data_IF_293027896385
#
_entry.id   IF_293027896385
#
_cell.length_a   1.000
_cell.length_b   1.000
_cell.length_c   1.000
_cell.angle_alpha   90.00
_cell.angle_beta   90.00
_cell.angle_gamma   90.00
#
_symmetry.space_group_name_H-M   'P 1'
#
loop_
_entity.id
_entity.type
_entity.pdbx_description
1 polymer ?
#
# COMPACT_ATOMS: atom_id res chain seq x y z
N UNK A 1 -2.97 -6.74 34.92
CA UNK A 1 -3.17 -5.78 34.14
C UNK A 1 -2.45 -4.29 34.29
N UNK A 2 -1.97 -4.08 33.40
CA UNK A 2 -1.73 -2.74 33.19
C UNK A 2 0.02 -2.82 32.55
N UNK A 3 0.75 -3.95 32.86
CA UNK A 3 2.01 -4.36 32.76
C UNK A 3 2.18 -4.03 31.57
N UNK A 4 3.67 -4.13 30.69
CA UNK A 4 3.96 -4.60 29.30
C UNK A 4 3.70 -5.75 28.99
N UNK A 5 3.63 -6.27 27.78
CA UNK A 5 2.91 -7.68 27.64
C UNK A 5 4.48 -8.13 27.62
N UNK A 6 5.73 -7.71 27.60
CA UNK A 6 7.13 -8.65 27.66
C UNK A 6 7.63 -8.58 29.09
N UNK A 7 6.84 -8.10 29.50
CA UNK A 7 7.29 -8.10 31.41
C UNK A 7 6.77 -9.11 31.87
N UNK A 8 5.65 -9.65 31.07
CA UNK A 8 4.61 -10.56 31.68
C UNK A 8 4.84 -12.24 31.77
N UNK A 9 6.17 -12.66 30.76
CA UNK A 9 6.92 -13.76 30.31
C UNK A 9 7.30 -14.86 31.59
N UNK A 10 8.00 -14.45 32.66
CA UNK A 10 8.43 -15.13 33.80
C UNK A 10 7.07 -15.69 34.33
N UNK A 11 5.98 -14.34 34.44
CA UNK A 11 4.79 -14.75 35.44
C UNK A 11 4.01 -15.84 34.64
N UNK A 12 3.85 -15.60 32.87
CA UNK A 12 3.05 -16.73 32.96
C UNK A 12 3.36 -17.84 32.42
N UNK A 13 4.84 -18.21 32.51
CA UNK A 13 5.90 -19.47 32.45
C UNK A 13 5.85 -19.87 33.73
N UNK A 14 5.96 -19.30 34.82
CA UNK A 14 5.50 -20.00 36.61
C UNK A 14 4.27 -20.04 36.73
N UNK A 15 3.14 -19.33 35.92
CA UNK A 15 1.81 -19.91 36.20
C UNK A 15 1.12 -21.31 35.48
N UNK A 16 1.91 -21.44 34.39
CA UNK A 16 1.73 -22.76 33.55
C UNK A 16 2.44 -23.85 34.16
N UNK A 17 3.78 -23.30 34.70
CA UNK A 17 4.64 -24.48 35.55
C UNK A 17 3.57 -24.86 36.70
N UNK A 18 3.40 -23.98 37.62
CA UNK A 18 2.47 -24.83 38.69
C UNK A 18 0.78 -25.65 38.20
N UNK A 19 0.45 -24.75 37.51
CA UNK A 19 -0.48 -25.62 37.08
C UNK A 19 -0.73 -27.00 36.37
N UNK A 20 1.07 -27.33 36.08
CA UNK A 20 1.51 -28.17 34.96
C UNK A 20 0.95 -28.42 34.09
N UNK A 21 1.19 -27.29 33.03
CA UNK A 21 0.45 -27.02 31.85
C UNK A 21 1.44 -26.38 30.69
N UNK A 22 2.80 -26.09 31.56
CA UNK A 22 3.92 -25.96 30.36
C UNK A 22 4.92 -27.00 29.88
N UNK A 23 4.18 -26.88 28.91
CA UNK A 23 5.26 -27.88 27.74
C UNK A 23 6.50 -28.21 27.64
N UNK A 24 7.33 -26.72 27.20
CA UNK A 24 8.56 -26.19 26.93
C UNK A 24 8.89 -25.12 26.99
N UNK A 25 9.83 -24.93 27.91
CA UNK A 25 10.60 -23.37 27.76
C UNK A 25 11.85 -23.32 27.04
N UNK A 26 12.30 -22.55 26.29
CA UNK A 26 13.52 -22.21 25.10
C UNK A 26 14.06 -21.07 25.28
N UNK A 27 15.17 -20.82 25.65
CA UNK A 27 15.68 -19.04 25.06
C UNK A 27 16.33 -19.43 23.54
N UNK A 28 15.56 -18.86 22.57
CA UNK A 28 16.42 -18.84 21.00
C UNK A 28 15.99 -17.85 20.39
N UNK A 29 17.05 -17.17 19.55
CA UNK A 29 17.73 -16.04 19.04
C UNK A 29 16.92 -16.28 17.81
N UNK A 30 16.19 -14.65 17.60
CA UNK A 30 15.40 -14.64 16.19
C UNK A 30 15.16 -13.47 15.82
N UNK A 31 15.33 -12.95 14.80
CA UNK A 31 14.67 -11.80 14.76
C UNK A 31 13.39 -10.93 14.97
N UNK A 32 13.02 -9.96 15.51
CA UNK A 32 11.98 -9.36 15.91
C UNK A 32 11.77 -8.14 15.33
N UNK A 33 10.78 -7.42 14.94
CA UNK A 33 10.17 -6.44 14.38
C UNK A 33 10.25 -5.39 15.09
N UNK A 34 10.94 -4.19 15.19
CA UNK A 34 10.72 -2.92 15.47
C UNK A 34 10.48 -2.03 14.92
N UNK A 35 9.71 -0.92 15.72
CA UNK A 35 10.06 0.42 15.30
C UNK A 35 10.69 1.31 14.79
N UNK A 36 10.60 1.55 13.44
CA UNK A 36 12.00 2.20 12.57
C UNK A 36 12.32 3.61 13.12
N UNK A 37 11.22 4.34 13.65
CA UNK A 37 11.33 5.36 14.21
C UNK A 37 11.87 5.43 15.77
N UNK A 38 11.53 4.46 16.63
CA UNK A 38 11.67 4.48 18.43
C UNK A 38 12.87 3.08 18.45
N UNK A 39 12.72 2.41 18.04
CA UNK A 39 13.41 1.35 17.71
C UNK A 39 13.09 0.41 19.07
N UNK A 40 11.54 -0.05 19.65
CA UNK A 40 10.70 -0.27 20.26
C UNK A 40 10.15 -0.93 19.81
N UNK A 41 10.08 -3.11 20.09
CA UNK A 41 9.59 -3.82 19.85
C UNK A 41 8.67 -3.60 19.27
N UNK A 42 7.97 -3.70 18.37
CA UNK A 42 6.24 -4.21 17.89
C UNK A 42 5.52 -5.55 18.39
N UNK A 43 4.53 -5.37 18.79
CA UNK A 43 3.63 -5.64 19.23
C UNK A 43 2.18 -6.19 18.37
N UNK A 44 2.32 -7.61 18.46
CA UNK A 44 0.96 -8.40 17.72
C UNK A 44 -0.31 -7.91 18.56
N UNK A 45 -0.83 -7.30 17.91
CA UNK A 45 -2.19 -6.77 18.99
C UNK A 45 -3.75 -6.70 17.69
N UNK A 46 -4.48 -7.55 18.14
CA UNK A 46 -5.61 -7.85 17.45
C UNK A 46 -6.65 -6.62 17.57
N UNK A 47 -6.99 -5.66 16.27
CA UNK A 47 -7.45 -4.87 15.84
C UNK A 47 -8.39 -5.06 15.04
N UNK A 48 -10.09 -4.18 15.11
CA UNK A 48 -11.19 -4.12 13.61
C UNK A 48 -10.68 -3.52 12.70
N UNK A 49 -10.23 -3.85 11.52
CA UNK A 49 -10.19 -3.40 10.44
C UNK A 49 -10.89 -3.29 9.40
N UNK A 50 -11.62 -2.48 8.52
CA UNK A 50 -12.19 -2.48 7.03
C UNK A 50 -10.66 -3.42 6.07
N UNK A 51 -11.80 -4.66 5.15
CA UNK A 51 -10.73 -5.35 4.01
C UNK A 51 -11.69 -5.19 2.73
N UNK A 52 -10.99 -5.25 2.12
CA UNK A 52 -11.27 -5.29 0.30
C UNK A 52 -11.27 -7.11 0.52
N UNK A 53 -12.31 -7.87 0.00
CA UNK A 53 -12.66 -9.56 0.26
C UNK A 53 -11.51 -9.55 -1.58
N UNK A 54 -9.86 -9.24 -0.92
CA UNK A 54 -9.56 -9.80 -2.47
C UNK A 54 -9.37 -11.46 -3.05
N UNK A 55 -9.90 -12.03 -2.04
CA UNK A 55 -9.80 -13.48 -2.33
C UNK A 55 -11.04 -13.80 -2.77
N UNK A 56 -12.10 -12.64 -2.88
CA UNK A 56 -12.81 -13.03 -4.04
C UNK A 56 -12.98 -12.71 -5.32
N UNK A 57 -12.13 -11.80 -5.45
CA UNK A 57 -11.59 -11.63 -7.01
C UNK A 57 -9.98 -12.69 -7.35
N UNK A 58 -9.85 -13.25 -6.88
CA UNK A 58 -7.88 -14.01 -7.10
C UNK A 58 -8.20 -14.43 -8.24
N UNK A 59 -9.20 -14.99 -8.55
CA UNK A 59 -8.88 -15.47 -10.19
C UNK A 59 -9.21 -15.11 -11.26
N UNK A 60 -9.97 -13.88 -11.29
CA UNK A 60 -9.63 -12.46 -11.88
C UNK A 60 -8.43 -12.29 -12.22
N UNK A 61 -8.07 -11.62 -10.76
CA UNK A 61 -6.88 -11.26 -10.58
C UNK A 61 -5.85 -12.13 -11.69
N UNK A 62 -5.54 -13.23 -11.38
CA UNK A 62 -4.69 -14.04 -12.24
C UNK A 62 -4.85 -14.14 -13.51
N UNK A 63 -5.76 -14.26 -13.58
CA UNK A 63 -6.43 -13.89 -15.41
C UNK A 63 -6.14 -12.80 -16.59
N UNK A 64 -6.33 -11.45 -15.58
CA UNK A 64 -6.18 -10.12 -15.93
C UNK A 64 -4.19 -10.25 -15.97
N UNK A 65 -3.58 -10.64 -14.79
CA UNK A 65 -2.19 -10.49 -14.54
C UNK A 65 -1.60 -11.43 -15.88
N UNK A 66 -2.51 -12.62 -16.79
CA UNK A 66 -1.94 -13.14 -17.73
C UNK A 66 -1.90 -12.92 -18.91
N UNK A 67 -2.36 -11.47 -19.21
CA UNK A 67 -2.88 -11.05 -20.44
C UNK A 67 -1.69 -9.15 -20.49
N UNK A 68 -1.32 -9.22 -19.64
CA UNK A 68 -0.11 -7.78 -19.04
C UNK A 68 1.30 -8.70 -19.73
N UNK A 69 1.85 -7.74 -20.80
CA UNK A 69 3.20 -7.73 -21.12
C UNK A 69 4.29 -7.62 -20.11
N UNK A 70 5.08 -8.48 -19.39
CA UNK A 70 5.88 -8.46 -18.67
C UNK A 70 7.22 -8.25 -19.29
N UNK A 71 8.05 -7.37 -18.60
CA UNK A 71 9.61 -7.46 -19.15
C UNK A 71 10.18 -7.58 -17.79
N UNK A 72 11.25 -8.48 -17.21
CA UNK A 72 11.09 -9.32 -17.98
C UNK A 72 9.83 -10.15 -17.44
N UNK A 73 9.92 -11.19 -18.14
CA UNK A 73 8.17 -12.23 -18.83
C UNK A 73 8.33 -13.15 -17.01
N UNK A 74 9.50 -13.65 -16.60
CA UNK A 74 9.71 -14.52 -15.38
C UNK A 74 9.28 -13.57 -14.24
N UNK A 75 9.07 -12.34 -13.83
CA UNK A 75 8.38 -11.53 -13.08
C UNK A 75 7.04 -11.62 -12.77
N UNK A 76 6.31 -11.59 -13.74
CA UNK A 76 4.37 -11.47 -14.32
C UNK A 76 3.94 -13.18 -14.12
N UNK A 77 4.78 -13.96 -14.55
CA UNK A 77 4.54 -15.43 -13.66
C UNK A 77 4.94 -15.76 -12.78
N UNK A 78 6.40 -15.99 -12.50
CA UNK A 78 6.78 -15.66 -10.71
C UNK A 78 6.47 -15.09 -9.45
N UNK A 79 7.41 -13.93 -9.30
CA UNK A 79 6.86 -13.36 -8.31
C UNK A 79 5.67 -12.63 -7.86
N UNK A 80 5.38 -11.99 -9.00
CA UNK A 80 3.67 -11.07 -9.17
C UNK A 80 2.59 -12.34 -8.91
N UNK A 81 2.64 -13.50 -10.12
CA UNK A 81 1.48 -14.33 -10.06
C UNK A 81 1.85 -15.59 -8.90
N UNK A 82 3.07 -15.75 -8.32
CA UNK A 82 3.05 -16.46 -7.03
C UNK A 82 2.38 -15.63 -5.73
N UNK A 83 2.58 -14.26 -6.22
CA UNK A 83 1.76 -13.31 -5.09
C UNK A 83 -0.04 -13.62 -4.96
N UNK A 84 -0.57 -13.22 -6.60
CA UNK A 84 -1.46 -13.58 -6.43
C UNK A 84 -2.35 -14.55 -6.02
N UNK A 85 -1.46 -15.98 -6.20
CA UNK A 85 -2.02 -17.40 -6.17
C UNK A 85 -2.20 -17.38 -4.85
N UNK A 86 -1.59 -16.54 -3.57
CA UNK A 86 -1.38 -16.36 -2.31
C UNK A 86 -2.05 -15.29 -1.91
N UNK A 87 -2.75 -14.27 -2.28
CA UNK A 87 -3.61 -12.93 -1.85
C UNK A 87 -4.32 -13.62 -0.82
N UNK A 88 -4.39 -12.74 0.08
CA UNK A 88 -5.26 -12.10 1.06
C UNK A 88 -5.95 -11.34 1.17
N UNK A 89 -7.26 -10.84 2.02
CA UNK A 89 -8.03 -9.89 1.87
C UNK A 89 -7.21 -8.71 2.54
N UNK A 90 -7.25 -7.44 1.72
CA UNK A 90 -6.25 -6.55 1.91
C UNK A 90 -7.23 -5.29 2.94
N UNK A 91 -6.81 -5.56 4.07
CA UNK A 91 -6.79 -4.23 5.75
C UNK A 91 -6.83 -2.96 4.43
N UNK A 92 -7.72 -2.35 4.59
CA UNK A 92 -7.59 -0.53 3.82
C UNK A 92 -7.88 -0.02 4.68
N UNK A 93 -8.20 0.15 6.33
CA UNK A 93 -7.81 0.75 6.91
C UNK A 93 -7.12 1.27 7.92
N UNK A 94 -6.64 2.39 8.56
CA UNK A 94 -5.12 2.67 9.12
C UNK A 94 -6.13 3.63 10.10
N UNK A 95 -5.50 3.91 11.13
CA UNK A 95 -5.39 4.03 12.68
C UNK A 95 -4.23 5.38 12.47
N UNK A 96 -4.58 5.95 11.47
CA UNK A 96 -4.04 8.10 11.19
C UNK A 96 -4.73 8.90 11.36
N UNK A 97 -4.01 9.79 11.28
CA UNK A 97 -4.75 11.25 11.92
C UNK A 97 -4.95 11.80 10.05
N UNK A 98 -3.49 11.94 9.51
CA UNK A 98 -3.45 11.88 7.78
C UNK A 98 -3.86 11.11 6.60
N UNK A 99 -4.39 11.33 6.08
CA UNK A 99 -4.53 10.35 4.80
C UNK A 99 -6.13 10.46 4.04
N UNK A 100 -6.49 9.66 3.34
CA UNK A 100 -7.83 9.86 2.64
C UNK A 100 -8.79 9.53 3.82
N UNK A 101 -9.74 9.75 4.25
CA UNK A 101 -10.33 9.60 4.64
C UNK A 101 -11.55 8.22 4.70
N UNK A 102 -11.71 7.35 5.20
CA UNK A 102 -12.95 6.20 4.99
C UNK A 102 -14.29 6.92 5.07
N UNK A 103 -14.69 6.80 3.72
CA UNK A 103 -16.28 7.20 3.42
C UNK A 103 -17.00 6.59 3.81
N UNK A 104 -17.25 6.15 5.15
CA UNK A 104 -17.90 5.30 5.91
C UNK A 104 -18.79 5.97 7.13
N UNK A 105 -19.81 5.80 7.03
CA UNK A 105 -20.83 6.34 8.54
C UNK A 105 -21.51 5.31 8.72
N UNK A 106 -21.66 4.76 10.15
CA UNK A 106 -22.22 4.10 10.90
C UNK A 106 -23.34 5.22 11.71
N UNK A 107 -24.46 4.48 11.89
CA UNK A 107 -25.55 4.33 12.49
C UNK A 107 -25.26 4.08 14.02
N UNK A 108 -25.40 5.09 14.81
CA UNK A 108 -25.14 4.55 17.05
C UNK A 108 -26.86 4.40 17.04
N UNK A 109 -27.27 3.64 16.32
CA UNK A 109 -28.59 3.23 17.03
C UNK A 109 -28.77 2.00 16.17
N UNK A 110 -29.23 1.62 14.63
CA UNK A 110 -28.88 0.65 14.15
C UNK A 110 -27.85 -0.21 13.97
N UNK A 111 -26.48 0.74 13.76
CA UNK A 111 -25.30 -0.04 13.57
C UNK A 111 -25.43 -0.33 11.98
N UNK A 112 -26.20 0.63 11.16
CA UNK A 112 -26.19 0.17 9.54
C UNK A 112 -25.19 1.14 9.35
N UNK A 113 -24.63 0.51 8.34
CA UNK A 113 -23.23 1.14 7.45
C UNK A 113 -23.55 1.56 6.23
N UNK A 114 -23.41 2.63 5.81
CA UNK A 114 -23.58 3.69 4.73
C UNK A 114 -22.04 4.03 4.20
N UNK A 115 -22.03 3.44 2.51
CA UNK A 115 -20.68 4.20 2.18
C UNK A 115 -21.01 5.33 1.03
N UNK A 116 -20.73 6.31 1.34
CA UNK A 116 -20.66 7.65 0.59
C UNK A 116 -19.99 7.95 -0.81
N UNK A 117 -20.45 8.16 -1.81
CA UNK A 117 -20.01 8.03 -3.14
C UNK A 117 -19.12 8.96 -3.32
N UNK A 118 -20.13 10.52 -3.19
CA UNK A 118 -19.89 11.79 -3.84
C UNK A 118 -20.12 12.78 -2.34
N UNK A 119 -19.79 14.18 -2.58
CA UNK A 119 -20.37 15.22 -2.09
C UNK A 119 -21.94 15.68 -2.19
N UNK A 120 -22.71 15.39 -3.08
CA UNK A 120 -23.81 15.99 -3.54
C UNK A 120 -24.63 14.67 -2.28
N UNK A 121 -23.97 13.10 -2.39
CA UNK A 121 -25.05 12.38 -1.58
C UNK A 121 -24.41 12.48 0.19
N UNK A 122 -22.58 12.96 0.41
CA UNK A 122 -23.39 13.42 1.41
C UNK A 122 -24.12 14.70 2.16
N UNK A 123 -24.19 15.83 1.03
CA UNK A 123 -25.36 17.05 1.38
C UNK A 123 -26.58 16.70 1.41
N UNK A 124 -26.80 15.78 0.61
CA UNK A 124 -28.22 15.06 0.44
C UNK A 124 -28.65 14.02 1.91
N UNK A 125 -27.60 13.66 2.56
CA UNK A 125 -27.82 12.89 3.32
C UNK A 125 -27.75 13.30 5.01
N UNK A 126 -26.95 14.40 5.04
CA UNK A 126 -26.54 15.57 5.91
C UNK A 126 -27.73 15.81 7.03
N UNK A 127 -27.54 15.56 7.96
CA UNK A 127 -28.67 15.86 9.28
C UNK A 127 -28.64 17.44 9.39
N UNK A 128 -30.00 18.33 9.27
CA UNK A 128 -30.47 19.59 9.55
C UNK A 128 -29.39 20.20 10.90
N UNK A 129 -28.60 20.89 10.03
CA UNK A 129 -27.80 21.69 11.53
C UNK A 129 -26.38 21.52 11.15
N UNK A 130 -26.17 20.01 10.41
CA UNK A 130 -24.79 19.36 10.87
C UNK A 130 -23.82 20.35 9.24
N UNK A 131 -22.56 20.52 9.88
CA UNK A 131 -22.03 21.26 8.73
C UNK A 131 -21.70 20.02 7.61
N UNK A 132 -21.72 20.60 6.56
CA UNK A 132 -21.40 19.49 4.94
C UNK A 132 -20.10 20.10 4.66
N UNK A 133 -18.80 19.00 5.34
CA UNK A 133 -17.29 19.72 4.92
C UNK A 133 -17.02 19.72 3.55
N UNK A 134 -16.75 20.93 2.88
CA UNK A 134 -16.30 21.47 1.71
C UNK A 134 -14.74 20.35 1.76
N UNK A 135 -14.01 20.71 2.29
CA UNK A 135 -12.64 19.75 2.98
C UNK A 135 -13.25 18.62 3.36
N UNK A 136 -12.83 17.65 2.93
CA UNK A 136 -12.81 15.64 3.35
C UNK A 136 -11.60 15.54 4.08
N UNK A 137 -11.17 15.81 4.33
CA UNK A 137 -9.94 15.78 5.40
C UNK A 137 -10.70 15.92 6.45
N UNK A 138 -9.72 15.39 7.58
CA UNK A 138 -9.86 15.33 9.20
C UNK A 138 -9.43 16.70 9.43
N UNK A 139 -9.79 17.43 10.64
CA UNK A 139 -10.81 16.78 10.92
C UNK A 139 -12.14 16.82 10.69
N UNK A 140 -12.25 17.97 9.44
CA UNK A 140 -13.61 18.85 9.19
C UNK A 140 -14.90 17.10 8.64
N UNK A 141 -14.37 16.67 7.77
CA UNK A 141 -15.44 15.76 7.18
C UNK A 141 -16.04 14.75 8.59
N UNK A 142 -15.01 14.58 9.64
CA UNK A 142 -15.45 13.76 10.96
C UNK A 142 -16.58 14.58 11.49
N UNK A 143 -16.96 16.21 11.48
CA UNK A 143 -18.45 16.37 12.33
C UNK A 143 -19.05 16.87 11.19
N UNK A 144 -19.40 15.90 10.02
CA UNK A 144 -20.77 15.91 9.03
C UNK A 144 -21.43 14.29 9.74
N UNK A 145 -22.70 14.82 10.37
CA UNK A 145 -23.42 13.94 11.06
C UNK A 145 -24.73 13.75 10.08
N UNK A 146 -25.00 12.58 9.16
CA UNK A 146 -26.09 11.95 8.84
C UNK A 146 -26.89 11.63 9.30
N UNK A 147 -28.30 11.37 8.19
CA UNK A 147 -29.11 10.59 8.93
C UNK A 147 -29.57 9.57 8.25
N UNK A 148 -29.37 8.47 9.28
CA UNK A 148 -29.59 7.01 8.75
C UNK A 148 -30.66 6.64 7.86
N UNK A 149 -30.75 5.76 6.37
CA UNK A 149 -32.14 5.48 5.65
C UNK A 149 -33.21 4.74 6.39
N UNK A 150 -32.28 3.96 7.57
CA UNK A 150 -33.40 3.12 8.26
C UNK A 150 -34.07 3.10 9.26
N UNK A 151 -33.62 4.30 10.09
CA UNK A 151 -33.94 4.57 11.34
C UNK A 151 -34.21 5.61 11.78
N UNK A 152 -33.70 6.60 10.68
CA UNK A 152 -33.45 8.32 11.21
C UNK A 152 -32.69 8.49 11.87
N UNK A 153 -31.83 7.54 12.64
CA UNK A 153 -30.81 7.87 13.64
C UNK A 153 -29.51 8.74 13.07
N UNK A 154 -29.06 8.92 14.00
CA UNK A 154 -27.90 9.91 13.76
C UNK A 154 -25.97 9.17 13.15
N UNK A 155 -25.46 9.11 12.31
CA UNK A 155 -24.64 8.47 11.67
C UNK A 155 -23.53 9.03 11.75
N UNK A 156 -22.19 8.44 12.42
CA UNK A 156 -20.84 9.50 12.33
C UNK A 156 -20.12 8.28 11.54
N UNK A 157 -18.81 9.41 10.78
CA UNK A 157 -17.91 8.21 10.31
C UNK A 157 -17.21 7.63 11.16
N UNK A 158 -16.66 6.29 10.66
CA UNK A 158 -15.42 5.61 10.76
C UNK A 158 -14.30 6.71 10.96
N UNK A 159 -13.49 6.72 12.02
CA UNK A 159 -12.49 7.44 12.38
C UNK A 159 -11.23 6.81 11.54
N UNK A 160 -11.45 6.23 10.64
CA UNK A 160 -9.94 5.40 10.28
C UNK A 160 -9.46 6.83 8.88
N UNK A 161 -8.96 6.49 8.21
CA UNK A 161 -8.23 6.85 6.85
C UNK A 161 -7.97 5.57 6.23
N UNK A 162 -7.75 5.93 4.69
CA UNK A 162 -7.68 4.60 3.78
C UNK A 162 -6.06 4.26 3.81
N UNK A 163 -5.67 3.25 3.28
CA UNK A 163 -3.98 2.38 3.28
C UNK A 163 -3.85 3.78 2.03
N UNK A 164 -2.12 4.16 2.16
CA UNK A 164 -2.16 5.30 0.74
C UNK A 164 -2.18 4.48 -0.34
N UNK A 165 -2.06 3.17 0.25
CA UNK A 165 -1.31 2.03 -1.01
C UNK A 165 -3.27 1.92 -1.77
N UNK A 166 -4.42 1.81 -1.02
CA UNK A 166 -5.42 2.35 -1.71
C UNK A 166 -5.15 3.81 -2.99
N UNK A 167 -4.95 4.72 -2.59
CA UNK A 167 -5.08 5.70 -3.25
C UNK A 167 -3.93 5.77 -4.38
N UNK A 168 -2.53 5.18 -4.31
CA UNK A 168 -2.17 5.11 -5.59
C UNK A 168 -2.39 4.12 -6.29
N UNK A 169 -3.42 3.06 -5.76
CA UNK A 169 -4.09 1.67 -6.68
C UNK A 169 -4.87 2.82 -7.59
N UNK A 170 -5.44 3.69 -7.19
CA UNK A 170 -6.73 4.62 -7.98
C UNK A 170 -5.76 5.86 -9.24
N UNK A 171 -4.47 5.58 -9.09
CA UNK A 171 -4.12 6.68 -10.32
C UNK A 171 -4.70 6.50 -11.79
N UNK A 172 -4.77 5.23 -11.83
CA UNK A 172 -5.26 4.77 -13.39
C UNK A 172 -6.45 5.57 -13.81
N UNK A 173 -7.10 6.11 -13.50
CA UNK A 173 -9.34 6.80 -13.23
C UNK A 173 -8.41 8.29 -12.38
N UNK A 174 -7.75 8.06 -11.04
CA UNK A 174 -8.52 9.50 -10.27
C UNK A 174 -7.10 10.58 -10.99
N UNK A 175 -6.52 10.44 -11.58
CA UNK A 175 -5.97 11.76 -12.36
C UNK A 175 -6.62 11.86 -13.78
N UNK A 176 -7.79 11.26 -14.00
CA UNK A 176 -8.51 11.46 -14.97
C UNK A 176 -9.98 12.29 -14.40
N UNK A 177 -10.00 12.67 -13.07
CA UNK A 177 -11.01 13.21 -12.03
C UNK A 177 -12.47 11.60 -12.40
N UNK A 178 -12.21 10.53 -12.80
CA UNK A 178 -13.30 9.73 -13.23
C UNK A 178 -13.83 9.29 -12.19
N UNK A 179 -15.21 9.27 -11.75
CA UNK A 179 -16.32 9.20 -12.82
C UNK A 179 -16.68 10.89 -13.21
N UNK A 180 -16.06 12.05 -12.71
CA UNK A 180 -16.82 13.26 -12.73
C UNK A 180 -16.00 13.80 -13.42
N UNK A 181 -14.53 13.60 -14.40
CA UNK A 181 -14.14 14.40 -15.02
C UNK A 181 -14.92 14.66 -16.47
N UNK A 182 -13.70 15.13 -17.33
CA UNK A 182 -13.95 15.28 -18.98
C UNK A 182 -14.49 14.10 -19.33
N UNK A 183 -15.13 13.82 -19.98
CA UNK A 183 -16.19 12.50 -21.10
C UNK A 183 -14.87 12.36 -21.83
N UNK A 184 -15.41 10.81 -21.70
CA UNK A 184 -13.91 10.38 -23.22
C UNK A 184 -12.66 10.52 -22.53
N UNK A 185 -12.62 11.27 -21.65
CA UNK A 185 -10.93 11.52 -21.16
C UNK A 185 -10.25 10.20 -20.53
N UNK A 186 -11.04 9.68 -19.21
CA UNK A 186 -10.79 8.21 -18.66
C UNK A 186 -10.77 7.17 -19.98
N UNK A 187 -11.35 6.87 -20.72
CA UNK A 187 -12.01 5.66 -22.11
C UNK A 187 -10.63 5.62 -22.57
N UNK A 188 -10.11 7.03 -22.96
CA UNK A 188 -9.37 6.67 -23.82
C UNK A 188 -7.66 6.86 -23.47
N UNK A 189 -7.56 6.29 -21.74
CA UNK A 189 -6.41 6.68 -21.93
C UNK A 189 -6.14 5.42 -20.71
N UNK A 190 -7.46 4.51 -20.65
CA UNK A 190 -7.75 3.30 -19.74
C UNK A 190 -7.39 1.90 -20.75
N UNK A 191 -7.25 0.83 -20.11
CA UNK A 191 -6.11 0.49 -19.06
C UNK A 191 -4.79 1.32 -19.84
N UNK A 192 -3.90 1.56 -18.94
CA UNK A 192 -2.52 2.69 -18.98
C UNK A 192 -1.87 1.73 -20.13
N UNK A 193 -1.16 2.19 -21.13
CA UNK A 193 -0.15 1.28 -21.90
C UNK A 193 0.64 1.06 -21.39
N UNK A 194 1.84 1.66 -20.46
CA UNK A 194 3.19 0.99 -20.31
C UNK A 194 2.88 1.66 -18.35
N UNK A 195 4.06 0.64 -17.60
CA UNK A 195 3.85 1.41 -16.42
C UNK A 195 5.62 0.74 -16.34
N UNK A 196 6.66 1.41 -14.94
CA UNK A 196 8.18 0.97 -14.91
C UNK A 196 8.15 1.59 -13.33
N UNK A 197 8.34 0.37 -12.72
CA UNK A 197 9.09 1.07 -11.45
C UNK A 197 9.60 -0.86 -10.92
N UNK A 198 10.58 -0.63 -9.68
CA UNK A 198 11.20 -1.37 -9.20
C UNK A 198 10.93 -2.47 -9.24
N UNK A 199 11.24 -4.11 -9.08
CA UNK A 199 10.64 -5.33 -8.54
C UNK A 199 9.77 -5.21 -7.35
N UNK A 200 10.42 -5.03 -6.20
CA UNK A 200 9.74 -4.34 -4.96
C UNK A 200 8.01 -3.93 -5.13
N UNK A 201 7.96 -3.19 -5.89
CA UNK A 201 6.53 -2.93 -6.27
C UNK A 201 5.50 -3.96 -7.31
N UNK A 202 6.32 -5.30 -7.31
CA UNK A 202 5.48 -6.56 -7.32
C UNK A 202 4.49 -6.73 -6.47
N UNK A 203 4.90 -6.58 -5.00
CA UNK A 203 4.30 -6.56 -3.49
C UNK A 203 3.72 -5.14 -3.09
N UNK A 204 3.56 -4.16 -4.12
CA UNK A 204 3.56 -2.72 -3.28
C UNK A 204 2.55 -2.36 -4.89
N UNK A 205 2.80 -0.83 -6.10
CA UNK A 205 1.92 -0.53 -6.79
C UNK A 205 1.33 -0.94 -7.88
N UNK A 206 2.25 -2.20 -8.41
CA UNK A 206 1.81 -2.89 -9.73
C UNK A 206 0.32 -3.56 -8.66
N UNK A 207 0.46 -4.56 -7.46
CA UNK A 207 -0.49 -5.05 -7.35
C UNK A 207 -1.57 -4.07 -7.31
N UNK A 208 -1.50 -3.06 -6.49
CA UNK A 208 -2.51 -2.26 -5.64
C UNK A 208 -3.34 -1.73 -7.29
N UNK A 209 -2.60 -1.49 -8.70
CA UNK A 209 -3.38 -0.74 -9.66
C UNK A 209 -3.68 -1.84 -10.34
N UNK A 210 -3.67 -2.80 -10.16
CA UNK A 210 -4.43 -4.51 -10.81
C UNK A 210 -5.64 -4.70 -9.64
N UNK A 211 -5.56 -4.81 -8.59
CA UNK A 211 -6.19 -4.99 -7.38
C UNK A 211 -7.39 -4.14 -7.59
N UNK A 212 -7.30 -2.70 -7.63
CA UNK A 212 -8.56 -2.08 -7.85
C UNK A 212 -8.77 -2.00 -8.97
N UNK A 213 -8.49 -1.95 -10.31
CA UNK A 213 -8.47 -2.09 -11.37
C UNK A 213 -9.49 -3.32 -12.06
N UNK A 214 -9.59 -4.32 -11.24
CA UNK A 214 -9.86 -5.70 -11.57
C UNK A 214 -10.89 -5.55 -10.30
N UNK A 215 -11.40 -4.41 -9.15
CA UNK A 215 -12.03 -4.80 -8.14
C UNK A 215 -13.94 -3.41 -9.01
N UNK A 216 -13.05 -2.45 -9.75
CA UNK A 216 -13.97 -1.47 -10.07
C UNK A 216 -14.20 -1.51 -11.16
N UNK A 217 -13.72 -1.66 -11.99
CA UNK A 217 -13.60 -2.26 -13.31
C UNK A 217 -13.84 -3.53 -14.23
N UNK A 218 -13.05 -4.48 -13.60
CA UNK A 218 -13.70 -5.82 -13.47
C UNK A 218 -12.61 -5.85 -15.56
N UNK A 219 -11.48 -5.38 -15.09
CA UNK A 219 -10.30 -5.26 -16.33
C UNK A 219 -8.72 -5.26 -15.69
N UNK A 220 -7.71 -5.20 -16.65
CA UNK A 220 -6.41 -4.93 -16.58
C UNK A 220 -6.38 -3.30 -16.41
N UNK A 221 -5.17 -2.95 -15.30
CA UNK A 221 -4.87 -1.82 -15.00
C UNK A 221 -4.13 -1.26 -16.29
N UNK A 222 -2.82 -1.72 -16.84
CA UNK A 222 -2.13 -1.55 -17.10
C UNK A 222 -1.58 -2.92 -18.28
N UNK A 223 -0.95 -2.16 -19.81
CA UNK A 223 -0.99 -3.26 -20.88
C UNK A 223 0.14 -3.87 -20.57
N UNK A 224 1.12 -3.09 -20.34
CA UNK A 224 3.01 -3.55 -20.42
C UNK A 224 3.58 -3.22 -18.73
N UNK A 225 4.32 -3.99 -18.45
CA UNK A 225 5.12 -3.38 -17.09
C UNK A 225 6.32 -4.14 -17.55
N UNK A 226 7.76 -2.42 -17.37
CA UNK A 226 8.91 -2.81 -17.17
C UNK A 226 9.35 -2.90 -15.52
N UNK A 227 9.71 -4.34 -14.72
CA UNK A 227 10.08 -4.34 -13.70
C UNK A 227 11.46 -3.88 -13.71
N UNK A 228 11.89 -3.08 -12.84
CA UNK A 228 13.46 -3.00 -13.08
C UNK A 228 14.25 -3.76 -11.86
N UNK A 229 15.64 -3.65 -11.99
CA UNK A 229 16.32 -4.60 -11.03
C UNK A 229 16.89 -3.37 -10.01
N UNK A 230 16.97 -3.71 -8.86
CA UNK A 230 17.67 -3.12 -8.04
C UNK A 230 19.24 -2.81 -7.98
N UNK A 231 19.21 -1.59 -7.81
CA UNK A 231 20.92 -1.20 -7.65
C UNK A 231 21.13 -1.03 -6.38
N UNK A 232 22.39 -1.64 -6.14
CA UNK A 232 23.31 -2.52 -5.40
C UNK A 232 24.42 -1.89 -5.21
N UNK A 233 25.31 -1.58 -3.96
CA UNK A 233 26.78 -0.99 -3.52
C UNK A 233 27.70 -2.06 -4.88
N UNK A 234 29.03 -1.24 -4.58
CA UNK A 234 29.80 -2.22 -5.70
C UNK A 234 30.06 -3.62 -5.15
N UNK A 235 30.30 -3.96 -4.15
CA UNK A 235 30.15 -5.36 -3.39
C UNK A 235 28.37 -6.11 -3.61
N UNK A 236 27.78 -5.33 -4.39
CA UNK A 236 26.55 -5.97 -4.27
C UNK A 236 25.54 -6.54 -3.22
N UNK A 237 25.81 -5.58 -2.22
CA UNK A 237 25.06 -5.88 -1.28
C UNK A 237 23.32 -4.50 -1.42
N UNK A 238 22.34 -4.84 -1.06
CA UNK A 238 21.14 -3.47 -1.22
C UNK A 238 21.89 -2.25 -0.14
N UNK A 239 21.64 -1.15 -0.78
CA UNK A 239 21.86 0.29 -0.25
C UNK A 239 21.26 0.50 1.10
N UNK A 240 21.58 0.64 2.05
CA UNK A 240 20.49 1.61 3.34
C UNK A 240 21.05 2.53 4.14
N UNK A 241 20.45 3.50 4.44
CA UNK A 241 20.92 4.22 5.31
C UNK A 241 21.54 4.20 6.69
N UNK A 242 21.14 3.15 7.01
CA UNK A 242 21.65 2.44 8.64
C UNK A 242 22.96 1.94 8.00
N UNK A 243 23.19 1.88 7.12
CA UNK A 243 24.53 0.73 6.83
C UNK A 243 25.92 1.78 6.09
N UNK A 244 25.38 2.65 5.74
CA UNK A 244 26.39 4.24 5.40
C UNK A 244 27.23 3.58 3.80
N UNK A 245 25.87 2.79 3.24
CA UNK A 245 26.29 2.19 1.71
C UNK A 245 25.75 2.78 0.58
N UNK A 246 24.99 4.11 1.22
CA UNK A 246 24.10 4.65 -0.02
C UNK A 246 25.16 5.49 -0.93
N UNK A 247 25.07 5.82 -2.14
CA UNK A 247 25.57 6.56 -2.83
C UNK A 247 25.05 7.68 -3.28
N UNK A 248 25.19 8.61 -2.79
CA UNK A 248 24.17 10.42 -3.37
C UNK A 248 24.38 10.55 -4.81
N UNK A 249 23.10 9.98 -5.67
CA UNK A 249 23.29 10.41 -7.13
C UNK A 249 23.71 11.79 -7.48
N UNK A 250 23.30 13.17 -6.21
CA UNK A 250 24.00 14.33 -6.53
C UNK A 250 25.63 14.47 -6.20
N UNK A 251 26.30 13.60 -5.65
CA UNK A 251 27.63 13.75 -6.01
C UNK A 251 28.10 13.42 -7.35
N UNK A 252 27.81 12.30 -8.20
CA UNK A 252 28.15 12.16 -9.25
C UNK A 252 27.08 13.46 -10.65
N UNK A 253 26.16 14.03 -10.14
CA UNK A 253 25.67 14.87 -11.39
C UNK A 253 26.17 15.86 -11.68
N UNK A 254 26.97 16.58 -9.95
CA UNK A 254 27.82 17.71 -9.69
C UNK A 254 29.47 17.18 -10.43
N UNK A 255 29.73 16.23 -10.23
CA UNK A 255 30.97 15.95 -10.99
C UNK A 255 31.26 15.90 -12.30
N UNK A 256 30.42 14.50 -12.55
CA UNK A 256 29.98 13.70 -14.13
C UNK A 256 28.89 14.33 -15.08
N UNK A 257 28.45 14.96 -14.19
CA UNK A 257 27.03 15.36 -14.73
C UNK A 257 25.62 14.27 -14.87
N UNK A 258 24.48 14.69 -14.52
CA UNK A 258 23.81 13.79 -15.09
C UNK A 258 23.22 13.16 -15.95
N UNK A 259 23.92 13.61 -17.30
CA UNK A 259 23.90 12.66 -18.74
C UNK A 259 24.43 11.48 -18.47
N UNK A 260 25.28 11.74 -18.26
CA UNK A 260 26.77 10.39 -17.87
C UNK A 260 26.23 9.46 -16.90
N UNK A 261 25.76 10.48 -16.37
CA UNK A 261 24.89 9.26 -14.73
C UNK A 261 23.93 8.48 -15.39
N UNK A 262 22.88 9.17 -16.31
CA UNK A 262 21.64 8.37 -16.85
C UNK A 262 22.29 7.44 -17.67
N UNK A 263 23.35 7.71 -18.26
CA UNK A 263 23.79 6.48 -19.60
C UNK A 263 24.40 5.73 -18.94
N UNK A 264 24.92 6.04 -17.87
CA UNK A 264 25.97 4.87 -17.20
C UNK A 264 24.37 4.01 -16.99
N UNK A 265 23.77 4.43 -16.18
CA UNK A 265 22.45 3.29 -15.76
C UNK A 265 21.74 2.77 -16.41
N UNK A 266 21.47 3.64 -18.13
CA UNK A 266 20.53 2.07 -19.16
C UNK A 266 21.49 1.46 -19.71
N UNK A 267 22.73 1.60 -19.93
CA UNK A 267 23.88 0.71 -20.64
C UNK A 267 24.85 -0.07 -20.06
N UNK A 268 24.73 -0.29 -18.28
CA UNK A 268 25.13 -0.91 -17.76
C UNK A 268 25.02 -2.31 -18.01
N UNK A 269 23.63 -2.61 -18.64
CA UNK A 269 22.84 -4.35 -18.45
C UNK A 269 21.11 -4.31 -18.74
N UNK A 270 21.06 -4.82 -18.86
CA UNK A 270 19.57 -4.89 -19.01
C UNK A 270 18.65 -4.80 -17.38
N UNK A 271 17.72 -3.65 -17.99
CA UNK A 271 17.22 -3.20 -16.68
C UNK A 271 16.64 -3.23 -15.68
N UNK A 272 16.09 -4.89 -15.84
CA UNK A 272 15.72 -6.02 -14.74
C UNK A 272 16.72 -6.70 -14.01
N UNK A 273 17.71 -7.11 -14.54
CA UNK A 273 19.21 -7.36 -13.68
C UNK A 273 19.33 -6.17 -12.58
N UNK A 274 19.62 -7.00 -11.61
CA UNK A 274 20.48 -6.15 -10.78
C UNK A 274 21.53 -5.15 -10.94
N UNK A 275 21.96 -3.93 -10.68
CA UNK A 275 23.16 -3.28 -11.25
C UNK A 275 24.07 -3.13 -9.54
N UNK A 276 25.40 -3.47 -9.95
CA UNK A 276 25.70 -3.34 -9.21
C UNK A 276 26.70 -1.71 -9.62
N UNK A 277 26.58 -0.85 -8.59
CA UNK A 277 26.98 0.70 -8.90
C UNK A 277 28.00 0.91 -8.97
N UNK A 278 29.02 1.01 -9.67
CA UNK A 278 30.47 1.05 -10.32
C UNK A 278 30.57 3.04 -10.26
N UNK A 279 30.98 3.68 -9.44
CA UNK A 279 31.15 5.35 -9.81
C UNK A 279 32.14 5.38 -10.76
N UNK A 280 33.15 4.28 -11.03
CA UNK A 280 34.10 4.51 -12.09
C UNK A 280 33.86 4.14 -13.48
N UNK A 281 32.43 3.56 -13.45
CA UNK A 281 31.54 3.12 -14.57
C UNK A 281 30.83 4.51 -15.20
N UNK A 282 30.68 5.09 -14.23
CA UNK A 282 30.27 6.84 -14.35
C UNK A 282 31.17 7.82 -14.87
N UNK A 283 32.18 7.77 -14.50
CA UNK A 283 33.29 8.72 -14.98
C UNK A 283 33.98 7.93 -16.55
N UNK A 284 33.74 6.46 -16.53
CA UNK A 284 34.16 6.41 -18.23
C UNK A 284 33.32 6.40 -18.99
N UNK A 285 31.94 6.65 -19.02
CA UNK A 285 30.69 7.13 -19.64
C UNK A 285 30.97 8.98 -19.91
N UNK A 286 31.16 9.26 -18.79
CA UNK A 286 31.92 11.26 -19.14
C UNK A 286 32.87 11.51 -20.13
#
# INVERSE_FOLDING_TARGET
DGKYVKDCDETIIGLLHDSNLLYREKMYLHDYPHCWRTGHPLLYYAMDSWFVKMTAVKDKLLEFNSQVEWAPDWVGEGRFGEWLRNVKDWAISRERYWGTPLPVWICQECGTQHCVGSTEEMASMAKEGSPVAEDLHRPYVDDTILVCPECNGDMKREPFVMDCWFDSGCASFAQWHHPFGEEGKFENNFPIDYICEGVDQTRGWFYTLLAVSTTVFDSICYKRCLSLGLILDAEGKKMSKSKGNIVDPWDHFNREGADATRWYMVTAGAPWNPLKFDPNGVRETY
#
